data_IF_451796403667
#
_entry.id   IF_451796403667
#
_cell.length_a   1.000
_cell.length_b   1.000
_cell.length_c   1.000
_cell.angle_alpha   90.00
_cell.angle_beta   90.00
_cell.angle_gamma   90.00
#
_symmetry.space_group_name_H-M   'P 1'
#
loop_
_entity.id
_entity.type
_entity.pdbx_description
1 polymer ?
#
# COMPACT_ATOMS: atom_id res chain seq x y z
N UNK A 1 -8.70 -21.00 15.90
CA UNK A 1 -8.16 -21.01 14.80
C UNK A 1 -7.45 -19.87 14.21
N UNK A 2 -6.11 -20.12 14.10
CA UNK A 2 -5.02 -19.59 13.50
C UNK A 2 -5.51 -19.17 11.94
N UNK A 3 -4.89 -18.08 11.73
CA UNK A 3 -4.95 -17.96 9.73
C UNK A 3 -4.46 -19.03 9.15
N UNK A 4 -4.60 -19.61 8.03
CA UNK A 4 -4.00 -20.78 7.74
C UNK A 4 -3.03 -20.24 6.36
N UNK A 5 -3.18 -19.02 5.74
CA UNK A 5 -3.03 -18.35 4.95
C UNK A 5 -3.52 -16.83 5.14
N UNK A 6 -2.36 -16.30 4.61
CA UNK A 6 -2.17 -14.38 4.17
C UNK A 6 -3.64 -14.29 3.99
N UNK A 7 -4.43 -14.66 2.93
CA UNK A 7 -5.38 -13.90 2.40
C UNK A 7 -7.04 -13.81 3.59
N UNK A 8 -6.50 -14.79 4.97
CA UNK A 8 -7.36 -15.38 6.40
C UNK A 8 -7.49 -13.84 7.16
N UNK A 9 -6.27 -12.89 6.70
CA UNK A 9 -6.09 -12.00 7.89
C UNK A 9 -6.65 -10.80 7.06
N UNK A 10 -7.67 -10.51 8.01
CA UNK A 10 -8.47 -9.30 7.53
C UNK A 10 -7.74 -7.97 7.50
N UNK A 11 -6.22 -7.69 7.84
CA UNK A 11 -5.57 -6.55 8.03
C UNK A 11 -4.59 -6.81 6.08
N UNK A 12 -4.52 -8.21 5.76
CA UNK A 12 -4.50 -7.99 4.08
C UNK A 12 -5.54 -8.12 3.36
N UNK A 13 -6.64 -7.96 3.87
CA UNK A 13 -7.94 -8.34 2.69
C UNK A 13 -8.23 -7.02 2.84
N UNK A 14 -8.01 -5.88 3.70
CA UNK A 14 -8.06 -4.42 4.10
C UNK A 14 -6.71 -3.92 3.15
N UNK A 15 -5.85 -4.49 2.83
CA UNK A 15 -4.19 -3.77 2.21
C UNK A 15 -5.07 -4.02 0.82
N UNK A 16 -5.11 -5.23 0.47
CA UNK A 16 -5.46 -5.66 -1.29
C UNK A 16 -6.55 -4.79 -1.64
N UNK A 17 -8.07 -4.60 -1.08
CA UNK A 17 -8.75 -3.54 -1.37
C UNK A 17 -8.22 -2.61 -1.73
N UNK A 18 -7.68 -1.76 -0.51
CA UNK A 18 -6.86 -0.36 -0.78
C UNK A 18 -5.70 -0.56 -2.03
N UNK A 19 -5.19 -1.17 -2.77
CA UNK A 19 -4.80 -1.40 -4.09
C UNK A 19 -5.87 -0.89 -4.98
N UNK A 20 -6.73 -2.17 -5.21
CA UNK A 20 -7.60 -1.76 -6.15
C UNK A 20 -7.95 -0.37 -6.19
N UNK A 21 -8.70 0.31 -5.25
CA UNK A 21 -9.07 1.51 -5.13
C UNK A 21 -8.29 2.50 -5.25
N UNK A 22 -6.88 2.53 -4.49
CA UNK A 22 -5.66 3.52 -5.23
C UNK A 22 -5.32 3.01 -6.60
N UNK A 23 -5.41 2.48 -7.94
CA UNK A 23 -5.53 1.81 -8.69
C UNK A 23 -6.77 2.75 -9.61
N UNK A 24 -7.79 2.60 -8.87
CA UNK A 24 -8.81 3.27 -9.73
C UNK A 24 -9.22 4.51 -9.33
N UNK A 25 -8.53 5.17 -8.61
CA UNK A 25 -8.20 6.85 -8.20
C UNK A 25 -7.13 7.45 -8.99
N UNK A 26 -5.73 6.79 -8.92
CA UNK A 26 -4.77 7.05 -9.83
C UNK A 26 -4.83 6.69 -11.78
N UNK A 27 -5.71 5.66 -11.88
CA UNK A 27 -6.13 5.72 -13.36
C UNK A 27 -6.65 7.61 -14.03
N UNK A 28 -7.48 8.18 -13.17
CA UNK A 28 -8.24 9.31 -13.71
C UNK A 28 -6.99 10.41 -13.50
N UNK A 29 -5.79 10.33 -13.27
CA UNK A 29 -5.00 11.55 -13.23
C UNK A 29 -4.19 12.07 -14.66
N UNK A 30 -3.61 13.02 -14.73
CA UNK A 30 -3.56 13.64 -16.04
C UNK A 30 -1.80 12.79 -16.37
N UNK A 31 -1.84 12.31 -17.53
CA UNK A 31 -0.80 11.16 -18.30
C UNK A 31 0.53 12.11 -17.99
N UNK A 32 0.67 13.56 -18.44
CA UNK A 32 1.66 13.96 -19.17
C UNK A 32 2.55 15.16 -17.93
N UNK A 33 2.18 15.26 -16.88
CA UNK A 33 3.62 15.83 -15.36
C UNK A 33 3.73 14.95 -14.27
N UNK A 34 2.77 13.74 -13.99
CA UNK A 34 3.17 12.96 -12.88
C UNK A 34 3.58 11.54 -12.52
N UNK A 35 4.44 11.15 -14.25
CA UNK A 35 4.79 9.82 -14.17
C UNK A 35 5.61 9.42 -12.54
N UNK A 36 6.40 10.51 -12.01
CA UNK A 36 6.94 10.00 -10.66
C UNK A 36 6.24 9.97 -9.82
N UNK A 37 5.34 11.06 -9.22
CA UNK A 37 4.47 11.03 -8.20
C UNK A 37 3.23 9.85 -8.46
N UNK A 38 2.72 9.51 -9.73
CA UNK A 38 1.66 8.29 -9.54
C UNK A 38 2.35 6.99 -9.76
N UNK A 39 3.60 6.77 -10.03
CA UNK A 39 4.65 5.52 -9.93
C UNK A 39 5.23 5.16 -7.99
N UNK A 40 5.58 6.18 -7.46
CA UNK A 40 5.56 6.35 -6.27
C UNK A 40 4.32 5.84 -5.29
N UNK A 41 2.94 6.60 -5.57
CA UNK A 41 1.94 6.22 -5.09
C UNK A 41 1.62 4.62 -5.30
N UNK A 42 1.49 4.11 -6.47
CA UNK A 42 1.68 2.76 -6.88
C UNK A 42 2.29 1.86 -5.82
N UNK A 43 3.78 2.28 -6.34
CA UNK A 43 5.15 1.32 -5.25
C UNK A 43 4.56 1.34 -3.82
N UNK A 44 4.48 2.35 -3.27
CA UNK A 44 3.82 2.31 -2.03
C UNK A 44 2.59 1.58 -1.19
N UNK A 45 1.33 1.57 -2.34
CA UNK A 45 0.55 1.20 -2.34
C UNK A 45 0.72 -0.53 -2.59
N UNK A 46 1.20 -1.10 -3.14
CA UNK A 46 1.46 -2.50 -3.63
C UNK A 46 2.68 -2.61 -2.43
N UNK A 47 3.49 -2.23 -1.77
CA UNK A 47 4.02 -2.92 -0.83
C UNK A 47 3.78 -3.21 0.70
N UNK A 48 2.64 -1.94 0.77
CA UNK A 48 1.57 -2.52 2.19
C UNK A 48 1.44 -4.38 2.22
N UNK A 49 0.31 -5.00 1.30
CA UNK A 49 0.00 -5.81 1.11
C UNK A 49 0.96 -7.20 1.05
N UNK A 50 2.18 -6.61 -0.11
CA UNK A 50 3.48 -7.44 0.17
C UNK A 50 4.05 -7.61 1.14
N UNK A 51 4.25 -6.88 1.82
CA UNK A 51 5.16 -6.93 3.30
C UNK A 51 4.19 -7.83 4.45
N UNK A 52 2.90 -7.70 4.22
CA UNK A 52 2.09 -8.40 5.38
C UNK A 52 2.37 -9.75 4.71
N UNK A 53 2.28 -9.73 3.53
CA UNK A 53 2.74 -11.43 2.96
C UNK A 53 3.57 -12.17 3.86
N UNK A 54 4.73 -11.19 3.41
CA UNK A 54 5.65 -11.95 3.54
C UNK A 54 6.00 -11.43 5.32
N UNK A 55 5.76 -10.82 6.14
CA UNK A 55 5.67 -10.79 7.16
C UNK A 55 4.70 -12.24 8.04
N UNK A 56 3.46 -12.92 7.26
CA UNK A 56 2.86 -13.68 7.63
C UNK A 56 3.67 -15.10 7.09
N UNK A 57 4.86 -15.37 6.37
CA UNK A 57 5.92 -16.44 6.04
C UNK A 57 6.70 -16.48 7.03
N UNK A 58 7.15 -15.38 7.98
CA UNK A 58 8.16 -15.55 8.39
C UNK A 58 8.02 -16.89 9.61
N UNK A 59 9.22 -17.63 9.90
CA UNK A 59 8.59 -18.25 11.23
C UNK A 59 9.51 -17.56 12.70
N UNK A 60 8.90 -16.82 12.62
CA UNK A 60 9.34 -16.11 14.18
C UNK A 60 8.28 -14.89 14.07
N UNK A 61 8.22 -14.25 15.92
CA UNK A 61 7.69 -12.91 15.86
C UNK A 61 8.57 -11.51 15.29
N UNK A 62 9.99 -11.73 15.45
CA UNK A 62 10.85 -10.31 15.70
C UNK A 62 10.95 -10.29 13.52
N UNK A 63 10.78 -11.66 12.82
CA UNK A 63 10.92 -11.45 11.45
C UNK A 63 10.11 -11.38 11.22
N UNK A 64 8.71 -11.33 11.73
CA UNK A 64 7.11 -11.13 11.34
C UNK A 64 6.84 -9.11 11.72
N UNK A 65 7.31 -9.39 12.76
CA UNK A 65 7.33 -7.89 12.86
C UNK A 65 8.03 -6.67 12.26
N UNK A 66 9.43 -7.18 11.81
CA UNK A 66 10.06 -6.30 10.81
C UNK A 66 9.48 -5.65 9.98
N UNK A 67 8.74 -7.20 8.63
CA UNK A 67 7.82 -6.60 7.52
C UNK A 67 6.52 -6.01 7.88
N UNK A 68 5.95 -6.22 8.66
CA UNK A 68 4.94 -5.27 9.52
C UNK A 68 4.95 -3.79 10.28
N UNK A 69 6.18 -3.36 10.39
CA UNK A 69 6.45 -1.92 10.11
C UNK A 69 6.99 -1.44 8.90
N UNK A 70 7.37 -2.20 8.14
CA UNK A 70 7.63 -2.07 6.49
C UNK A 70 6.54 -1.74 5.78
N UNK A 71 5.50 -2.76 6.19
CA UNK A 71 4.21 -2.24 5.48
C UNK A 71 3.49 -0.89 6.03
N UNK A 72 3.55 -0.53 7.37
CA UNK A 72 3.42 0.75 8.03
C UNK A 72 4.06 1.98 7.50
N UNK A 73 5.49 1.73 7.31
CA UNK A 73 5.93 2.91 6.93
C UNK A 73 5.40 3.46 5.42
N UNK A 74 5.18 2.20 4.10
CA UNK A 74 4.62 1.77 2.95
C UNK A 74 3.06 2.91 3.10
N UNK A 75 2.14 2.61 4.27
CA UNK A 75 1.19 3.20 4.18
C UNK A 75 1.16 4.63 4.81
N UNK A 76 2.28 5.19 5.24
CA UNK A 76 2.55 6.12 5.74
C UNK A 76 3.24 7.05 4.89
N UNK A 77 3.79 6.57 4.03
CA UNK A 77 4.28 7.38 2.48
C UNK A 77 3.26 7.49 1.55
N UNK A 78 2.33 6.10 1.65
CA UNK A 78 1.16 6.25 0.58
C UNK A 78 0.26 7.46 0.74
N UNK A 79 -0.25 7.62 2.23
CA UNK A 79 -0.93 8.83 3.23
C UNK A 79 -0.53 10.19 2.39
N UNK A 80 1.16 10.10 2.61
CA UNK A 80 1.40 11.34 1.96
C UNK A 80 1.69 11.42 0.74
N UNK A 81 1.81 11.00 -0.43
CA UNK A 81 1.96 11.07 -1.31
C UNK A 81 0.26 11.26 -1.97
N UNK A 82 -0.55 10.68 -1.54
CA UNK A 82 -2.41 11.40 -1.63
C UNK A 82 -2.65 12.23 -1.14
N UNK A 83 -1.77 12.51 -0.14
CA UNK A 83 -2.16 14.17 0.08
C UNK A 83 -1.61 14.88 -0.55
N UNK A 84 -0.25 14.76 -0.67
CA UNK A 84 0.57 15.57 -1.61
C UNK A 84 -0.40 15.67 -3.46
N UNK A 85 -0.60 14.66 -3.91
CA UNK A 85 -1.47 14.54 -4.86
C UNK A 85 -2.74 15.74 -5.07
N UNK A 86 -2.95 16.19 -3.99
CA UNK A 86 -4.34 17.05 -4.00
C UNK A 86 -3.96 18.70 -4.86
N UNK A 87 -2.52 18.72 -4.29
CA UNK A 87 -2.08 20.35 -4.87
C UNK A 87 -1.94 20.10 -6.27
N UNK A 88 -1.84 18.92 -6.98
CA UNK A 88 -1.23 18.88 -8.17
C UNK A 88 -2.40 18.38 -8.81
N UNK A 89 -3.42 17.77 -8.35
CA UNK A 89 -4.94 16.88 -9.46
C UNK A 89 -6.44 17.69 -8.62
N UNK A 90 -6.59 17.89 -7.71
CA UNK A 90 -7.89 18.64 -7.05
C UNK A 90 -7.73 19.45 -6.76
N UNK A 91 -6.62 20.99 -7.42
CA UNK A 91 -7.02 22.54 -7.61
C UNK A 91 -7.05 22.75 -8.88
N UNK A 92 -8.30 22.67 -9.34
CA UNK A 92 -8.69 23.26 -10.68
C UNK A 92 -10.25 23.35 -10.66
#
# INVERSE_FOLDING_TARGET
>A
MGSQTFKDLLVWQKAHKMVLEVYKVTSNYPKHELFVLISQIKRATISVPANIVEGFRRVGNQDSIRFYNISDASLEELKYHMFLSKYFFNDG
#
